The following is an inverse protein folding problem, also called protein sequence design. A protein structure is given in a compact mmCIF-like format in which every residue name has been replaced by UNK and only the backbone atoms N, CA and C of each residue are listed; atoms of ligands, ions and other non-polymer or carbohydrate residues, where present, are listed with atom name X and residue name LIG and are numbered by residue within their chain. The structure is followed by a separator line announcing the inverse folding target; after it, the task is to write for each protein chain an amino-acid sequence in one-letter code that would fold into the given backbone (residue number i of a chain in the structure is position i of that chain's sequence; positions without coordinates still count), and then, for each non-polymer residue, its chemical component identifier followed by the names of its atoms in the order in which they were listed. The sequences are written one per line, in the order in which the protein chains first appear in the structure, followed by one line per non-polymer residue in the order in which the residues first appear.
data_IF_323396402976
#
_entry.id   IF_323396402976
#
_cell.length_a   1.000
_cell.length_b   1.000
_cell.length_c   1.000
_cell.angle_alpha   90.00
_cell.angle_beta   90.00
_cell.angle_gamma   90.00
#
_symmetry.space_group_name_H-M   'P 1'
#
loop_
_entity.id
_entity.type
_entity.pdbx_description
1 polymer ?
#
# COMPACT_ATOMS: atom_id res chain seq x y z
N UNK A 1 -5.36 -0.68 23.48
CA UNK A 1 -6.19 0.38 22.21
C UNK A 1 -5.57 -0.31 20.90
N UNK A 2 -6.17 -0.21 19.69
CA UNK A 2 -5.72 -0.16 18.40
C UNK A 2 -4.37 0.82 18.29
N UNK A 3 -4.12 0.42 17.26
CA UNK A 3 -2.71 0.64 17.02
C UNK A 3 -3.13 2.38 16.16
N UNK A 4 -3.83 2.36 15.65
CA UNK A 4 -4.20 3.80 14.92
C UNK A 4 -4.96 4.69 15.67
N UNK A 5 -5.43 4.40 16.93
CA UNK A 5 -6.28 4.91 17.66
C UNK A 5 -6.10 6.12 18.15
N UNK A 6 -4.34 6.35 18.11
CA UNK A 6 -3.58 7.89 18.35
C UNK A 6 -3.77 8.82 17.13
N UNK A 7 -4.29 8.02 16.11
CA UNK A 7 -4.14 8.89 14.55
C UNK A 7 -5.65 9.47 14.37
N UNK A 8 -6.24 10.31 13.55
CA UNK A 8 -7.45 10.95 12.88
C UNK A 8 -7.50 9.55 12.00
N UNK A 9 -9.35 9.73 12.18
CA UNK A 9 -9.96 8.98 11.06
C UNK A 9 -9.79 9.63 9.68
N UNK A 10 -9.23 8.33 8.90
CA UNK A 10 -9.47 9.43 7.41
C UNK A 10 -10.74 9.47 6.80
N UNK A 11 -10.99 10.41 5.97
CA UNK A 11 -12.24 10.82 5.48
C UNK A 11 -12.35 10.26 3.96
N UNK A 12 -11.65 9.99 3.29
CA UNK A 12 -11.66 9.32 1.74
C UNK A 12 -11.67 8.23 1.28
N UNK A 13 -12.60 7.31 0.88
CA UNK A 13 -12.54 6.01 0.52
C UNK A 13 -11.62 5.78 -0.90
N UNK A 14 -10.83 5.49 -0.57
CA UNK A 14 -9.68 5.14 -2.25
C UNK A 14 -10.14 3.74 -2.82
N UNK A 15 -9.81 4.06 -3.97
CA UNK A 15 -10.83 2.79 -4.96
C UNK A 15 -10.53 1.40 -4.53
N UNK A 16 -10.72 0.35 -5.13
CA UNK A 16 -9.72 -0.80 -5.02
C UNK A 16 -9.27 -1.36 -6.09
N UNK A 17 -8.09 -2.34 -6.20
CA UNK A 17 -7.57 -2.64 -7.62
C UNK A 17 -7.24 -4.43 -6.75
N UNK A 18 -7.52 -4.90 -8.35
CA UNK A 18 -7.31 -6.49 -7.86
C UNK A 18 -5.92 -7.05 -8.05
N UNK A 19 -5.63 -7.90 -7.82
CA UNK A 19 -4.28 -8.47 -8.13
C UNK A 19 -3.78 -8.37 -9.84
N UNK A 20 -4.39 -8.68 -10.45
CA UNK A 20 -4.84 -9.22 -11.81
C UNK A 20 -4.44 -7.84 -12.25
N UNK A 21 -5.22 -6.69 -12.05
CA UNK A 21 -4.72 -5.40 -12.52
C UNK A 21 -3.27 -4.85 -12.20
N UNK A 22 -3.22 -5.05 -10.94
CA UNK A 22 -1.71 -4.45 -10.20
C UNK A 22 -0.46 -5.41 -11.16
N UNK A 23 -0.42 -6.69 -11.37
CA UNK A 23 -0.35 -7.40 -12.13
C UNK A 23 0.20 -6.95 -13.43
N UNK A 24 -1.20 -6.24 -13.88
CA UNK A 24 -1.16 -5.76 -15.51
C UNK A 24 -0.55 -4.13 -15.91
N UNK A 25 -0.65 -3.48 -14.62
CA UNK A 25 -0.08 -2.28 -14.77
C UNK A 25 1.24 -2.09 -15.08
N UNK A 26 1.61 -1.32 -16.46
CA UNK A 26 2.53 -1.14 -17.38
C UNK A 26 3.36 -0.17 -16.52
N UNK A 27 4.72 0.49 -16.99
CA UNK A 27 5.77 1.32 -17.00
C UNK A 27 6.71 0.72 -15.68
N UNK A 28 7.31 2.15 -14.96
CA UNK A 28 8.11 1.64 -14.60
C UNK A 28 7.78 1.49 -13.05
N UNK A 29 7.72 0.68 -12.26
CA UNK A 29 7.87 0.95 -10.51
C UNK A 29 8.50 2.29 -9.93
N UNK A 30 7.48 3.01 -8.92
CA UNK A 30 8.42 3.87 -8.46
C UNK A 30 8.23 5.58 -9.81
N UNK A 31 8.23 5.54 -10.63
CA UNK A 31 7.51 6.73 -12.13
C UNK A 31 6.22 6.36 -12.02
N UNK A 32 5.50 5.74 -13.11
CA UNK A 32 4.37 5.15 -13.52
C UNK A 32 2.93 4.46 -12.13
N UNK A 33 3.43 3.95 -11.23
CA UNK A 33 3.04 3.38 -10.21
C UNK A 33 4.42 3.31 -9.45
N UNK A 34 3.46 2.60 -8.10
CA UNK A 34 4.04 2.44 -6.67
C UNK A 34 3.02 1.41 -6.02
N UNK A 35 3.97 -0.09 -5.79
CA UNK A 35 2.96 -0.36 -4.62
C UNK A 35 3.85 -0.32 -3.62
N UNK A 36 2.80 -0.02 -1.81
CA UNK A 36 3.07 0.31 -1.12
C UNK A 36 2.89 -0.86 -0.10
N UNK A 37 3.62 -1.33 0.69
CA UNK A 37 3.58 -2.60 1.68
C UNK A 37 3.63 -1.80 2.73
N UNK A 38 2.54 -1.82 3.64
CA UNK A 38 2.06 -1.16 5.03
C UNK A 38 2.17 -2.35 6.06
N UNK A 39 2.67 -3.77 5.53
CA UNK A 39 2.91 -4.70 6.51
C UNK A 39 4.20 -4.41 7.62
N UNK A 40 4.82 -5.00 8.69
CA UNK A 40 5.45 -4.47 9.60
C UNK A 40 6.31 -5.93 9.65
N UNK A 41 6.24 -6.83 10.89
CA UNK A 41 6.65 -7.59 11.28
C UNK A 41 6.32 -9.15 10.89
N UNK A 42 4.88 -8.75 9.54
CA UNK A 42 4.07 -10.20 8.81
C UNK A 42 4.39 -9.60 7.55
N UNK A 43 5.75 -9.49 7.33
CA UNK A 43 6.09 -8.97 6.10
C UNK A 43 6.45 -11.10 5.72
N UNK A 44 5.82 -12.08 5.58
CA UNK A 44 6.12 -13.50 5.88
C UNK A 44 5.70 -13.57 4.03
N UNK A 45 6.80 -14.63 3.48
CA UNK A 45 6.48 -15.20 2.23
C UNK A 45 5.87 -16.31 2.28
N UNK A 46 6.08 -17.41 1.88
CA UNK A 46 5.94 -18.67 1.02
C UNK A 46 6.29 -19.63 2.79
N UNK A 47 6.50 -20.99 2.27
CA UNK A 47 6.66 -22.20 3.60
C UNK A 47 7.85 -22.07 4.20
N UNK A 48 8.82 -21.51 3.47
CA UNK A 48 10.43 -21.07 4.07
C UNK A 48 10.25 -19.88 5.09
N UNK A 49 9.16 -18.92 5.20
CA UNK A 49 9.31 -18.49 6.37
C UNK A 49 10.66 -16.95 5.90
N UNK A 50 10.91 -17.14 4.33
CA UNK A 50 11.57 -15.89 4.23
C UNK A 50 10.69 -14.83 4.10
N UNK A 51 11.18 -13.54 4.69
CA UNK A 51 10.47 -12.38 4.40
C UNK A 51 10.54 -11.73 2.84
N UNK A 52 9.11 -11.78 2.39
CA UNK A 52 8.42 -11.37 0.71
C UNK A 52 7.66 -10.36 0.77
N UNK A 53 7.89 -9.78 -0.33
CA UNK A 53 6.94 -8.71 -1.17
C UNK A 53 6.97 -8.78 -2.06
N UNK A 54 5.52 -7.63 -2.98
CA UNK A 54 5.41 -7.54 -4.44
C UNK A 54 6.67 -7.03 -5.13
N UNK A 55 7.27 -8.20 -5.75
CA UNK A 55 8.12 -7.19 -7.13
C UNK A 55 7.58 -5.69 -7.27
N UNK A 56 9.15 -5.02 -6.81
CA UNK A 56 8.71 -3.28 -7.20
C UNK A 56 8.56 -2.83 -5.72
N UNK A 57 7.30 -3.29 -5.22
CA UNK A 57 7.27 -2.60 -3.85
C UNK A 57 8.23 -2.06 -2.72
N UNK A 58 7.58 -0.93 -1.85
CA UNK A 58 8.00 -0.30 -1.23
C UNK A 58 7.72 -0.87 0.21
N UNK A 59 8.53 -0.92 1.18
CA UNK A 59 7.38 -0.99 2.58
C UNK A 59 7.67 0.07 2.85
N UNK A 60 6.25 0.82 3.85
CA UNK A 60 6.34 2.01 4.62
C UNK A 60 5.05 1.67 5.45
N UNK A 61 5.64 1.01 7.01
CA UNK A 61 4.51 0.31 7.97
C UNK A 61 3.76 0.91 8.79
N UNK A 62 2.44 0.43 8.34
CA UNK A 62 1.10 1.43 8.57
C UNK A 62 1.31 2.43 10.25
N UNK A 63 2.03 1.94 10.88
CA UNK A 63 1.80 2.17 12.51
C UNK A 63 2.78 3.34 12.22
N UNK A 64 3.81 3.63 11.67
CA UNK A 64 4.55 4.77 11.09
C UNK A 64 4.35 5.57 10.11
N UNK A 65 3.57 5.45 9.28
CA UNK A 65 2.99 6.01 8.00
C UNK A 65 2.35 7.22 8.57
N UNK A 66 1.42 7.76 9.16
CA UNK A 66 0.68 8.81 9.43
C UNK A 66 1.71 10.04 9.96
N UNK A 67 2.36 9.42 10.99
CA UNK A 67 3.15 11.04 11.68
C UNK A 67 4.26 10.93 10.24
N UNK A 68 4.74 9.93 9.80
CA UNK A 68 5.67 10.54 8.18
C UNK A 68 5.02 10.85 6.76
N UNK A 69 3.40 11.15 6.75
CA UNK A 69 3.24 11.11 5.54
C UNK A 69 3.23 12.94 5.37
N UNK A 70 4.09 13.24 5.90
CA UNK A 70 4.32 14.89 5.15
C UNK A 70 5.68 14.49 4.13
N UNK A 71 6.13 13.41 4.90
CA UNK A 71 7.68 13.29 4.06
C UNK A 71 7.51 12.14 3.11
N UNK A 72 6.78 11.20 3.21
CA UNK A 72 6.54 9.99 2.45
C UNK A 72 5.39 10.71 1.06
N UNK A 73 4.77 11.60 1.54
CA UNK A 73 3.52 12.03 0.75
C UNK A 73 4.77 13.18 -0.40
N UNK A 74 5.73 13.57 -0.22
CA UNK A 74 6.43 14.45 -0.85
C UNK A 74 6.91 13.37 -2.19
N UNK A 75 7.96 12.19 -1.59
CA UNK A 75 8.23 11.18 -2.31
C UNK A 75 6.85 10.26 -3.38
N UNK A 76 6.37 10.34 -2.72
CA UNK A 76 5.09 9.42 -3.88
C UNK A 76 4.29 10.43 -4.74
N UNK A 77 4.16 12.22 -4.16
CA UNK A 77 2.68 12.67 -5.45
C UNK A 77 3.02 12.87 -6.51
N UNK A 78 4.71 12.28 -6.62
CA UNK A 78 4.65 12.19 -8.29
C UNK A 78 4.32 11.50 -9.05
N UNK A 79 4.03 10.16 -8.22
CA UNK A 79 4.02 9.25 -8.82
C UNK A 79 2.43 9.25 -8.91
N UNK A 80 1.82 8.62 -10.75
CA UNK A 80 0.26 8.87 -10.97
C UNK A 80 -0.31 8.18 -9.96
N UNK A 81 -0.14 6.65 -9.94
CA UNK A 81 -0.54 5.50 -9.23
C UNK A 81 -0.35 4.81 -8.06
N UNK A 82 -0.58 5.39 -6.74
CA UNK A 82 0.22 4.32 -5.71
C UNK A 82 -0.75 3.56 -5.00
N UNK A 83 -0.85 2.19 -5.24
CA UNK A 83 -1.30 0.94 -4.34
C UNK A 83 -0.77 0.29 -3.04
N UNK A 84 -2.06 1.08 -2.32
CA UNK A 84 -1.50 0.59 -0.48
C UNK A 84 -1.69 -1.60 -0.67
N UNK A 85 -1.84 -1.91 0.48
CA UNK A 85 -1.40 -2.95 0.25
C UNK A 85 -1.12 -3.27 2.15
N UNK A 86 -1.58 -4.65 2.87
CA UNK A 86 -1.38 -5.05 4.09
C UNK A 86 -1.67 -6.81 4.10
N UNK A 87 -1.66 -7.61 5.02
CA UNK A 87 -2.03 -8.45 4.85
C UNK A 87 -3.00 -9.19 4.30
N UNK A 88 -3.92 -9.28 4.72
CA UNK A 88 -5.13 -9.26 3.99
C UNK A 88 -6.26 -8.05 3.42
N UNK A 89 -6.07 -6.79 3.65
CA UNK A 89 -6.42 -5.73 3.50
C UNK A 89 -8.27 -5.36 3.74
N UNK A 90 -8.80 -6.27 4.85
CA UNK A 90 -10.04 -6.08 5.19
C UNK A 90 -10.48 -4.98 5.54
N UNK A 91 -11.71 -4.60 5.71
CA UNK A 91 -12.46 -3.28 5.83
C UNK A 91 -11.66 -2.87 7.43
N UNK A 92 -11.63 -1.47 7.26
CA UNK A 92 -10.95 -0.89 8.34
C UNK A 92 -9.54 -1.11 8.74
N UNK A 93 -9.19 -1.77 7.68
CA UNK A 93 -7.76 -2.83 7.96
C UNK A 93 -6.62 -1.59 7.80
N UNK A 94 -5.12 -2.08 7.86
CA UNK A 94 -4.17 -1.03 7.42
C UNK A 94 -3.96 -0.52 5.73
N UNK A 95 -4.11 -1.43 5.06
CA UNK A 95 -4.00 -0.89 3.88
C UNK A 95 -4.84 0.25 3.27
N UNK A 96 -6.28 -0.25 3.99
CA UNK A 96 -7.17 0.99 3.55
C UNK A 96 -6.56 2.06 4.26
N UNK A 97 -6.84 2.18 5.76
CA UNK A 97 -5.98 3.84 6.55
C UNK A 97 -4.48 4.32 5.53
N UNK A 98 -3.91 3.47 5.19
CA UNK A 98 -3.04 4.09 4.91
C UNK A 98 -3.38 4.59 3.28
N UNK A 99 -4.07 4.11 2.71
CA UNK A 99 -4.36 4.64 1.68
C UNK A 99 -5.16 5.74 1.86
N UNK A 100 -6.09 5.87 2.59
CA UNK A 100 -7.28 7.21 2.29
C UNK A 100 -6.60 7.57 3.57
N UNK A 101 -5.54 7.62 4.24
CA UNK A 101 -4.55 8.86 4.70
C UNK A 101 -3.55 9.46 3.87
N UNK A 102 -3.02 8.55 3.20
CA UNK A 102 -2.58 9.28 1.71
C UNK A 102 -3.37 10.07 0.77
N UNK A 103 -4.72 9.59 0.11
CA UNK A 103 -5.53 10.45 -0.23
C UNK A 103 -6.19 11.44 0.27
N UNK A 104 -5.81 11.65 1.50
CA UNK A 104 -6.35 12.62 2.27
C UNK A 104 -5.57 13.83 2.33
N UNK A 105 -4.09 13.55 2.54
CA UNK A 105 -2.73 14.26 2.27
C UNK A 105 -2.42 14.82 0.87
N UNK A 106 -3.01 14.10 -0.08
CA UNK A 106 -2.81 15.09 -1.75
C UNK A 106 -4.41 15.88 -1.96
N UNK A 107 -4.88 15.29 -0.95
CA UNK A 107 -6.44 16.86 -1.37
C UNK A 107 -6.49 17.52 -0.28
N UNK A 108 -5.54 17.29 0.61
CA UNK A 108 -5.23 18.54 1.46
C UNK A 108 -4.13 19.49 0.65
N UNK A 109 -3.47 19.00 0.27
CA UNK A 109 -1.87 19.36 -0.80
C UNK A 109 -2.36 19.99 -2.02
N UNK A 110 -3.66 19.83 -2.22
CA UNK A 110 -4.09 20.61 -3.83
C UNK A 110 -3.11 19.08 -5.16
N UNK A 111 -2.84 17.88 -4.63
CA UNK A 111 -2.50 17.16 -5.66
C UNK A 111 -3.22 16.77 -6.10
N UNK A 112 -3.76 16.46 -7.42
CA UNK A 112 -4.68 15.94 -8.08
C UNK A 112 -3.68 14.70 -9.79
N UNK A 113 -2.84 14.93 -9.31
CA UNK A 113 -1.93 14.03 -10.26
C UNK A 113 -1.54 12.44 -9.90
N UNK A 114 -1.57 12.55 -8.83
CA UNK A 114 -1.72 11.08 -8.23
C UNK A 114 -2.94 10.90 -7.62
N UNK A 115 -2.87 9.18 -7.12
CA UNK A 115 -4.28 8.91 -6.60
C UNK A 115 -3.31 7.62 -5.64
N UNK A 116 -4.13 7.18 -4.59
CA UNK A 116 -4.59 6.21 -3.59
C UNK A 116 -5.35 5.32 -4.09
N UNK A 117 -4.89 3.79 -4.74
CA UNK A 117 -5.86 2.54 -4.84
C UNK A 117 -5.57 2.05 -3.26
N UNK A 118 -6.32 0.83 -3.08
CA UNK A 118 -6.28 -0.28 -2.13
C UNK A 118 -6.23 -1.75 -3.03
N UNK A 119 -4.99 -2.43 -2.73
CA UNK A 119 -5.31 -3.63 -3.41
C UNK A 119 -6.31 -4.80 -2.84
N UNK A 120 -6.86 -4.82 -3.19
CA UNK A 120 -7.98 -6.42 -2.52
C UNK A 120 -7.40 -7.58 -2.48
N UNK A 121 -7.69 -8.09 -1.06
CA UNK A 121 -6.79 -9.59 -0.45
C UNK A 121 -5.46 -9.10 0.11
N UNK A 122 -4.94 -8.10 -0.16
CA UNK A 122 -3.59 -7.68 0.19
C UNK A 122 -2.73 -8.82 -0.26
N UNK A 123 -1.63 -9.08 0.34
CA UNK A 123 -0.07 -10.02 -0.04
C UNK A 123 -1.29 -11.43 0.15
N UNK A 124 -2.10 -12.09 1.08
CA UNK A 124 -2.32 -13.19 0.88
C UNK A 124 -3.38 -13.61 -0.57
N UNK A 125 -4.09 -12.39 -0.76
CA UNK A 125 -4.46 -12.35 -2.64
C UNK A 125 -3.45 -12.69 -3.43
N UNK A 126 -2.38 -12.13 -3.17
CA UNK A 126 -1.11 -11.89 -3.87
C UNK A 126 -0.59 -13.31 -4.35
N UNK A 127 0.04 -13.88 -2.88
CA UNK A 127 0.32 -15.29 -3.04
C UNK A 127 -0.22 -16.26 -3.68
N UNK A 128 -1.90 -16.02 -2.61
CA UNK A 128 -2.73 -17.30 -3.66
C UNK A 128 -3.30 -17.42 -5.79
N UNK A 129 -2.74 -16.75 -6.03
CA UNK A 129 -2.82 -15.47 -7.37
C UNK A 129 -1.22 -16.05 -8.43
N UNK A 130 -0.40 -15.51 -7.61
CA UNK A 130 1.34 -15.37 -8.69
C UNK A 130 1.80 -16.09 -7.37
N UNK A 131 1.92 -16.88 -6.37
CA UNK A 131 3.30 -17.86 -5.47
C UNK A 131 4.30 -17.56 -6.08
N UNK A 132 4.85 -17.58 -7.77
CA UNK A 132 6.30 -17.67 -7.46
C UNK A 132 6.72 -15.48 -8.11
N UNK A 133 5.76 -14.87 -8.04
CA UNK A 133 6.25 -13.22 -8.45
C UNK A 133 6.45 -12.99 -6.99
N UNK A 134 7.12 -13.06 -6.85
CA UNK A 134 7.72 -12.65 -5.00
C UNK A 134 9.14 -11.99 -5.49
N UNK A 135 9.47 -10.93 -4.30
CA UNK A 135 10.73 -10.57 -4.07
C UNK A 135 11.13 -11.27 -2.69
N UNK A 136 11.48 -11.76 -2.57
CA UNK A 136 12.59 -11.93 -0.92
C UNK A 136 13.20 -10.93 -0.43
N UNK A 137 12.78 -10.48 1.00
CA UNK A 137 13.83 -9.33 1.35
C UNK A 137 14.24 -9.32 2.90
#
# INVERSE_FOLDING_TARGET
MSWHAAFPQPKSTPAEITVQQVAALSGTPGVDYIVVDVRRTDIVGDADAARAMIPGAINLPAQTLYPTLPTAGLLLKNIPTVVFHCNSCSAGGRGQRSAAWYQDWLDAEGVTSSKALVLQGGWQAWLATFPDKVMKV
#
